data_IF_680569875775
#
_entry.id   IF_680569875775
#
_cell.length_a   1.000
_cell.length_b   1.000
_cell.length_c   1.000
_cell.angle_alpha   90.00
_cell.angle_beta   90.00
_cell.angle_gamma   90.00
#
_symmetry.space_group_name_H-M   'P 1'
#
loop_
_entity.id
_entity.type
_entity.pdbx_description
1 polymer ?
#
# COMPACT_ATOMS: atom_id res chain seq x y z
N UNK A 1 -18.01 -22.72 4.51
CA UNK A 1 -18.39 -21.55 4.41
C UNK A 1 -18.34 -20.76 2.90
N UNK A 2 -19.05 -20.18 2.41
CA UNK A 2 -19.43 -20.12 0.93
C UNK A 2 -18.31 -18.96 0.74
N UNK A 3 -17.95 -18.77 -0.41
CA UNK A 3 -16.66 -16.99 -1.14
C UNK A 3 -17.42 -15.89 -0.71
N UNK A 4 -18.47 -15.65 -0.36
CA UNK A 4 -19.04 -14.59 -0.29
C UNK A 4 -19.11 -14.09 1.56
N UNK A 5 -19.06 -15.43 2.57
CA UNK A 5 -18.76 -15.52 3.36
C UNK A 5 -17.47 -15.50 3.89
N UNK A 6 -16.48 -16.08 2.85
CA UNK A 6 -15.03 -15.71 3.07
C UNK A 6 -14.11 -14.45 3.30
N UNK A 7 -14.95 -13.77 2.01
CA UNK A 7 -14.63 -12.41 1.80
C UNK A 7 -15.10 -11.64 3.10
N UNK A 8 -16.36 -11.52 3.27
CA UNK A 8 -16.79 -10.49 4.59
C UNK A 8 -15.79 -10.91 5.90
N UNK A 9 -15.63 -12.06 6.00
CA UNK A 9 -14.17 -12.62 7.24
C UNK A 9 -13.42 -11.97 6.72
N UNK A 10 -12.83 -11.81 5.85
CA UNK A 10 -11.35 -10.81 5.61
C UNK A 10 -11.55 -9.97 5.42
N UNK A 11 -12.66 -9.36 4.76
CA UNK A 11 -13.25 -7.73 5.02
C UNK A 11 -12.57 -6.80 6.31
N UNK A 12 -13.81 -7.71 7.16
CA UNK A 12 -13.54 -7.47 8.45
C UNK A 12 -12.02 -7.14 8.99
N UNK A 13 -11.11 -8.46 9.29
CA UNK A 13 -9.97 -8.82 9.71
C UNK A 13 -9.14 -7.66 9.35
N UNK A 14 -9.03 -7.16 7.77
CA UNK A 14 -8.49 -5.84 7.09
C UNK A 14 -8.34 -4.73 7.95
N UNK A 15 -9.92 -4.73 8.11
CA UNK A 15 -10.45 -3.38 8.60
C UNK A 15 -10.20 -3.56 10.25
N UNK A 16 -10.16 -4.08 10.77
CA UNK A 16 -9.35 -4.30 12.84
C UNK A 16 -7.93 -4.48 12.51
N UNK A 17 -6.78 -4.48 11.25
CA UNK A 17 -5.60 -4.92 11.28
C UNK A 17 -5.44 -6.40 11.93
N UNK A 18 -6.55 -7.20 12.24
CA UNK A 18 -6.11 -8.51 12.68
C UNK A 18 -5.16 -9.54 11.80
N UNK A 19 -5.33 -9.41 10.65
CA UNK A 19 -4.76 -10.37 9.48
C UNK A 19 -3.12 -10.15 9.52
N UNK A 20 -2.09 -10.79 9.04
CA UNK A 20 -0.69 -10.01 8.41
C UNK A 20 -1.02 -9.75 6.96
N UNK A 21 -0.20 -9.17 6.24
CA UNK A 21 -0.05 -9.00 4.81
C UNK A 21 -0.37 -10.55 4.18
N UNK A 22 0.84 -11.36 4.36
CA UNK A 22 0.68 -12.61 4.20
C UNK A 22 -0.18 -13.65 4.07
N UNK A 23 -0.64 -13.93 5.44
CA UNK A 23 -1.56 -14.65 6.06
C UNK A 23 -2.77 -14.03 4.87
N UNK A 24 -3.04 -12.88 4.56
CA UNK A 24 -4.39 -11.73 3.68
C UNK A 24 -4.30 -12.59 2.52
N UNK A 25 -2.84 -12.43 1.62
CA UNK A 25 -2.37 -13.20 0.51
C UNK A 25 -2.89 -14.48 0.15
N UNK A 26 -2.51 -14.98 1.42
CA UNK A 26 -2.64 -16.83 1.43
C UNK A 26 -4.02 -16.91 1.32
N UNK A 27 -4.41 -16.48 2.32
CA UNK A 27 -5.96 -16.74 2.31
C UNK A 27 -6.98 -16.59 0.76
N UNK A 28 -6.29 -15.76 0.44
CA UNK A 28 -7.16 -14.73 -0.92
C UNK A 28 -6.53 -15.74 -1.98
N UNK A 29 -5.72 -16.03 -1.80
CA UNK A 29 -5.59 -17.12 -3.06
C UNK A 29 -5.77 -18.34 -2.92
N UNK A 30 -5.88 -19.03 -1.81
CA UNK A 30 -6.41 -20.44 -1.27
C UNK A 30 -7.77 -20.29 -1.74
N UNK A 31 -8.79 -19.06 -1.55
CA UNK A 31 -9.81 -19.21 -1.69
C UNK A 31 -10.48 -18.39 -3.09
N UNK A 32 -9.24 -18.39 -4.29
CA UNK A 32 -9.45 -17.75 -5.18
C UNK A 32 -10.18 -16.52 -5.29
N UNK A 33 -9.81 -15.47 -4.39
CA UNK A 33 -10.40 -14.49 -3.98
C UNK A 33 -9.46 -13.00 -4.32
N UNK A 34 -9.36 -12.27 -5.27
CA UNK A 34 -8.99 -11.16 -5.78
C UNK A 34 -8.60 -9.96 -4.18
N UNK A 35 -7.55 -10.35 -3.98
CA UNK A 35 -7.12 -9.21 -2.72
C UNK A 35 -7.38 -7.99 -2.63
N UNK A 36 -7.84 -7.19 -3.91
CA UNK A 36 -7.60 -5.87 -4.20
C UNK A 36 -9.30 -5.26 -4.53
N UNK A 37 -9.41 -6.06 -5.91
CA UNK A 37 -10.80 -6.02 -6.06
C UNK A 37 -11.82 -6.75 -4.87
N UNK A 38 -11.81 -7.72 -4.38
CA UNK A 38 -12.97 -8.34 -3.96
C UNK A 38 -12.81 -7.49 -2.31
N UNK A 39 -11.69 -7.68 -1.77
CA UNK A 39 -11.61 -7.99 -0.49
C UNK A 39 -11.30 -6.01 0.13
N UNK A 40 -10.21 -5.46 -0.19
CA UNK A 40 -9.59 -4.21 -0.17
C UNK A 40 -10.84 -2.96 -0.61
N UNK A 41 -10.56 -3.01 -2.25
CA UNK A 41 -11.45 -1.86 -2.57
C UNK A 41 -12.60 -1.63 -2.23
N UNK A 42 -13.58 -2.45 -1.80
CA UNK A 42 -15.15 -2.62 -1.45
C UNK A 42 -15.15 -1.79 -0.20
N UNK A 43 -14.15 -2.05 0.80
CA UNK A 43 -13.59 -1.40 2.11
C UNK A 43 -12.95 -0.33 2.45
N UNK A 44 -13.01 0.44 1.27
CA UNK A 44 -12.08 1.61 1.21
C UNK A 44 -10.46 1.47 1.41
N UNK A 45 -9.56 0.09 1.47
CA UNK A 45 -8.48 0.22 1.09
C UNK A 45 -7.67 -0.36 0.20
N UNK A 46 -6.12 -0.14 0.47
CA UNK A 46 -5.49 -0.22 -0.51
C UNK A 46 -4.40 -1.23 -0.14
N UNK A 47 -3.21 -1.00 -1.38
CA UNK A 47 -2.01 -1.92 -0.80
C UNK A 47 -1.20 -1.15 -1.10
N UNK A 48 0.34 -1.25 -0.58
CA UNK A 48 1.43 -0.18 -0.81
C UNK A 48 2.01 -1.13 -2.30
N UNK A 49 2.36 -0.49 -2.98
CA UNK A 49 3.27 -0.67 -4.21
C UNK A 49 4.57 -1.39 -4.15
N UNK A 50 4.74 -1.19 -3.29
CA UNK A 50 6.65 -1.48 -2.74
C UNK A 50 6.46 -2.08 -2.04
N UNK A 51 5.91 -2.56 -0.90
CA UNK A 51 5.77 -3.39 0.19
C UNK A 51 4.88 -4.46 0.39
N UNK A 52 3.59 -4.14 -0.69
CA UNK A 52 2.39 -4.83 -0.16
C UNK A 52 1.73 -4.70 1.04
N UNK A 53 1.92 -3.93 2.14
CA UNK A 53 1.19 -4.31 3.34
C UNK A 53 -0.15 -3.07 2.51
N UNK A 54 -1.02 -3.41 3.49
CA UNK A 54 -2.64 -2.81 3.02
C UNK A 54 -3.26 -1.64 4.11
N UNK A 55 -4.26 -0.58 4.17
CA UNK A 55 -4.75 0.02 4.98
C UNK A 55 -5.28 0.78 4.45
N UNK A 56 -5.92 1.97 5.48
CA UNK A 56 -6.85 3.10 4.77
C UNK A 56 -6.18 3.78 3.21
N UNK A 57 -7.22 3.94 2.17
CA UNK A 57 -6.43 4.83 0.99
C UNK A 57 -6.28 5.84 1.28
N UNK A 58 -6.68 7.35 2.40
CA UNK A 58 -6.95 8.25 2.04
C UNK A 58 -5.98 8.34 3.37
N UNK A 59 -5.77 7.33 4.32
CA UNK A 59 -4.84 7.86 5.23
C UNK A 59 -3.57 7.04 5.73
N UNK A 60 -3.36 6.47 5.07
CA UNK A 60 -2.32 5.27 5.51
C UNK A 60 -0.95 5.08 4.20
N UNK A 61 -1.78 5.74 2.89
CA UNK A 61 -0.59 6.03 1.87
C UNK A 61 -0.34 7.16 1.46
N UNK A 62 0.73 7.33 1.07
CA UNK A 62 0.98 8.81 -0.11
C UNK A 62 0.77 8.21 -1.44
N UNK A 63 0.22 8.86 -2.29
CA UNK A 63 -0.54 8.74 -3.99
C UNK A 63 0.45 9.45 -4.59
N UNK A 64 1.38 8.94 -5.37
CA UNK A 64 2.79 9.64 -5.79
C UNK A 64 2.35 10.63 -7.01
N UNK A 65 1.05 10.16 -7.66
CA UNK A 65 0.95 11.20 -8.47
C UNK A 65 0.31 12.42 -8.16
N UNK A 66 -0.61 12.09 -7.10
CA UNK A 66 -1.50 13.13 -6.25
C UNK A 66 -0.87 14.26 -5.43
N UNK A 67 0.29 13.61 -5.13
CA UNK A 67 1.12 14.28 -3.99
C UNK A 67 1.50 15.88 -4.27
N UNK A 68 0.77 16.77 -3.74
CA UNK A 68 1.84 18.26 -3.78
C UNK A 68 3.42 18.43 -3.70
N UNK A 69 4.11 17.92 -4.99
CA UNK A 69 5.49 17.78 -4.94
C UNK A 69 5.96 19.63 -4.82
N UNK A 70 7.02 20.08 -3.68
CA UNK A 70 7.52 21.56 -3.79
C UNK A 70 8.75 20.61 -3.79
N UNK A 71 9.23 21.67 -4.75
CA UNK A 71 10.77 21.48 -5.54
C UNK A 71 11.77 22.55 -4.44
N UNK A 72 11.17 23.20 -3.42
CA UNK A 72 12.27 24.03 -2.36
C UNK A 72 12.30 22.59 -1.03
N UNK A 73 11.39 21.88 -0.99
CA UNK A 73 11.37 20.84 -0.01
C UNK A 73 12.11 19.79 -0.43
N UNK A 74 13.55 19.64 0.91
CA UNK A 74 14.38 18.90 0.12
C UNK A 74 14.16 16.94 0.74
N UNK A 75 13.06 17.00 2.07
CA UNK A 75 12.19 15.90 1.90
C UNK A 75 11.82 15.50 0.67
N UNK A 76 10.78 16.55 0.02
CA UNK A 76 10.00 16.04 -1.21
C UNK A 76 10.94 15.23 -2.53
N UNK A 77 12.04 16.54 -2.38
CA UNK A 77 13.21 16.21 -3.34
C UNK A 77 13.66 14.44 -3.20
N UNK A 78 14.22 14.48 -1.54
CA UNK A 78 14.51 12.95 -1.71
C UNK A 78 13.87 11.88 -1.76
N UNK A 79 12.43 11.89 -1.35
CA UNK A 79 11.50 10.96 -1.74
C UNK A 79 11.79 10.84 -3.48
N UNK A 80 11.16 11.45 -4.11
CA UNK A 80 11.37 11.69 -5.91
C UNK A 80 12.47 10.97 -6.31
N UNK A 81 13.71 11.47 -5.64
CA UNK A 81 14.89 10.65 -5.90
C UNK A 81 15.34 9.66 -5.48
N UNK A 82 14.67 9.14 -4.29
CA UNK A 82 14.53 7.67 -4.15
C UNK A 82 13.63 6.70 -5.13
N UNK A 83 12.37 7.16 -5.83
CA UNK A 83 11.71 6.45 -6.39
C UNK A 83 12.09 6.29 -7.53
N UNK A 84 13.50 7.23 -7.89
CA UNK A 84 13.87 7.57 -9.29
C UNK A 84 15.55 6.27 -9.28
N UNK A 85 16.14 6.66 -8.09
CA UNK A 85 16.85 5.69 -8.06
C UNK A 85 16.35 3.91 -7.96
N UNK A 86 15.24 3.32 -7.80
CA UNK A 86 14.76 2.05 -7.47
C UNK A 86 14.08 1.70 -8.88
N UNK A 87 13.90 3.17 -9.91
CA UNK A 87 13.31 2.63 -11.56
C UNK A 87 11.96 2.09 -11.38
N UNK A 88 11.23 2.35 -10.67
CA UNK A 88 10.45 1.53 -10.54
C UNK A 88 9.16 2.83 -10.59
N UNK A 89 7.55 2.71 -11.28
CA UNK A 89 6.51 3.65 -11.16
C UNK A 89 5.69 3.20 -10.03
N UNK A 90 5.88 3.42 -8.71
CA UNK A 90 4.88 3.58 -7.65
C UNK A 90 3.40 4.58 -7.90
N UNK A 91 2.23 4.03 -7.65
CA UNK A 91 1.27 4.74 -7.56
C UNK A 91 0.96 4.92 -5.90
N UNK A 92 0.72 4.08 -5.13
CA UNK A 92 0.71 3.91 -3.99
C UNK A 92 1.94 3.99 -2.83
N UNK A 93 2.23 4.49 -1.82
CA UNK A 93 3.00 4.08 -0.78
C UNK A 93 2.82 4.59 0.27
N UNK A 94 2.94 3.35 1.56
CA UNK A 94 2.83 3.38 2.50
C UNK A 94 4.19 4.50 3.27
N UNK A 95 3.44 5.02 4.17
CA UNK A 95 4.46 5.86 5.09
C UNK A 95 5.79 5.25 5.47
N UNK A 96 5.94 4.05 5.92
CA UNK A 96 7.20 3.48 5.59
C UNK A 96 7.73 3.44 4.79
N UNK A 97 7.56 3.16 3.86
CA UNK A 97 8.28 2.97 1.96
C UNK A 97 8.37 4.12 1.38
N UNK A 98 7.57 5.27 2.08
CA UNK A 98 7.93 6.82 1.32
C UNK A 98 8.81 6.99 2.52
N UNK A 99 9.12 7.07 3.76
CA UNK A 99 10.62 7.36 4.37
C UNK A 99 11.86 6.44 3.92
N UNK A 100 11.58 5.56 3.66
CA UNK A 100 12.84 4.43 2.96
C UNK A 100 13.11 5.17 1.94
N UNK A 101 12.42 5.48 0.73
CA UNK A 101 12.88 6.10 -0.11
C UNK A 101 13.52 7.29 -0.09
N UNK A 102 13.20 8.21 1.14
CA UNK A 102 13.46 9.18 1.38
C UNK A 102 14.56 9.47 2.21
N UNK A 103 15.41 8.57 2.96
CA UNK A 103 16.73 7.66 3.23
C UNK A 103 17.42 8.06 1.88
N UNK A 104 17.17 6.88 1.42
CA UNK A 104 17.70 6.34 0.05
C UNK A 104 18.04 7.88 -0.96
N UNK A 105 17.06 8.55 -1.16
CA UNK A 105 17.14 9.50 -2.10
C UNK A 105 18.86 10.75 -1.74
N UNK A 106 18.28 10.57 -0.13
CA UNK A 106 18.98 11.81 0.58
C UNK A 106 20.64 11.20 0.91
N UNK A 107 20.72 9.99 0.61
CA UNK A 107 22.22 9.65 0.63
C UNK A 107 22.83 9.48 -0.71
N UNK A 108 21.65 9.79 -1.49
CA UNK A 108 22.48 9.55 -2.82
C UNK A 108 23.27 11.32 -3.68
#
# INVERSE_FOLDING_TARGET
>A
MNRQEKIDELQDKAQHYRISKEELGKECEENDIDLYDEVLEPIGFNICDRCGDYGWSEQDFLWVDYFPWDEDNKADQAILKGIEIEGIDYCALCWDCKDELREKGAEA
#
